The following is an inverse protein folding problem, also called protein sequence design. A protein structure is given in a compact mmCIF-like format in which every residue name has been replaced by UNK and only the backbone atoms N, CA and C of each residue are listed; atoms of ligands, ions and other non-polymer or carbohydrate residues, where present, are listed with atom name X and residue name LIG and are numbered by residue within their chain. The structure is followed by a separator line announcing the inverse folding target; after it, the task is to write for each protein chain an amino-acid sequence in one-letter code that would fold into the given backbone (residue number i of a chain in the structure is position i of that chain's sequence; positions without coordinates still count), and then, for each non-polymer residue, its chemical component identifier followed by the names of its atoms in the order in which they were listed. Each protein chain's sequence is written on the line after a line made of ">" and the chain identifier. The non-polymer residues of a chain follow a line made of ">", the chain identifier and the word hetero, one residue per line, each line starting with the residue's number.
data_IF_909328009763
#
_entry.id   IF_909328009763
#
_cell.length_a   1.000
_cell.length_b   1.000
_cell.length_c   1.000
_cell.angle_alpha   90.00
_cell.angle_beta   90.00
_cell.angle_gamma   90.00
#
_symmetry.space_group_name_H-M   'P 1'
#
loop_
_entity.id
_entity.type
_entity.pdbx_description
1 polymer ?
#
# COMPACT_ATOMS: atom_id res chain seq x y z
N UNK A 1 14.67 22.05 2.45
CA UNK A 1 13.36 21.61 3.69
C UNK A 1 14.44 20.72 4.64
N UNK A 2 14.76 20.07 5.64
CA UNK A 2 15.07 19.21 6.14
C UNK A 2 14.56 17.91 5.91
N UNK A 3 15.03 17.11 5.53
CA UNK A 3 14.25 15.55 4.53
C UNK A 3 13.97 14.69 5.95
N UNK A 4 14.98 14.59 6.99
CA UNK A 4 14.64 14.17 8.11
C UNK A 4 13.39 14.24 9.00
N UNK A 5 13.52 15.90 8.85
CA UNK A 5 12.56 16.30 9.86
C UNK A 5 10.73 16.10 9.14
N UNK A 6 10.99 15.99 7.82
CA UNK A 6 9.52 15.71 7.00
C UNK A 6 9.16 14.56 7.26
N UNK A 7 10.13 13.48 6.95
CA UNK A 7 9.24 12.08 7.20
C UNK A 7 9.53 11.51 8.53
N UNK A 8 9.60 12.56 10.05
CA UNK A 8 9.16 12.65 10.96
C UNK A 8 7.87 12.81 10.97
N UNK A 9 7.61 13.90 10.83
CA UNK A 9 6.10 14.17 10.60
C UNK A 9 5.22 13.88 10.04
N UNK A 10 5.53 13.13 8.77
CA UNK A 10 4.89 12.13 7.99
C UNK A 10 4.38 11.29 8.70
N UNK A 11 5.44 10.79 9.58
CA UNK A 11 5.07 9.52 9.97
C UNK A 11 4.41 10.13 10.96
N UNK A 12 4.57 11.07 12.01
CA UNK A 12 3.31 11.48 13.11
C UNK A 12 1.95 11.79 12.79
N UNK A 13 1.94 12.60 11.36
CA UNK A 13 0.48 12.66 11.08
C UNK A 13 0.01 11.01 10.59
N UNK A 14 0.15 10.72 9.83
CA UNK A 14 -0.36 9.23 9.64
C UNK A 14 -0.23 8.04 9.93
N UNK A 15 -0.02 7.92 11.61
CA UNK A 15 0.42 7.13 12.61
C UNK A 15 -1.16 7.20 13.34
N UNK A 16 -1.46 7.87 13.85
CA UNK A 16 -3.09 8.35 13.94
C UNK A 16 -3.96 7.54 13.37
N UNK A 17 -3.80 7.24 12.05
CA UNK A 17 -4.65 6.88 10.79
C UNK A 17 -5.04 5.20 10.76
N UNK A 18 -6.08 4.48 10.57
CA UNK A 18 -6.30 3.23 10.52
C UNK A 18 -5.33 2.84 9.36
N UNK A 19 -5.21 3.58 7.79
CA UNK A 19 -4.76 3.18 7.30
C UNK A 19 -3.48 4.36 6.62
N UNK A 20 -2.30 3.98 5.85
CA UNK A 20 -1.09 5.67 5.70
C UNK A 20 -1.67 5.20 3.82
N UNK A 21 -2.74 5.36 3.58
CA UNK A 21 -3.23 5.26 2.10
C UNK A 21 -4.38 4.35 1.65
N UNK A 22 -5.08 5.10 0.52
CA UNK A 22 -6.06 4.49 0.00
C UNK A 22 -6.44 3.06 0.02
N UNK A 23 -7.38 2.42 0.46
CA UNK A 23 -8.18 1.15 0.73
C UNK A 23 -9.08 1.02 1.48
N UNK A 24 -9.80 -0.46 1.40
CA UNK A 24 -10.69 -0.85 2.73
C UNK A 24 -10.67 -2.48 2.92
N UNK A 25 -11.03 -2.61 4.09
CA UNK A 25 -11.11 -4.11 4.37
C UNK A 25 -11.52 -5.25 2.98
N UNK A 26 -12.92 -4.41 2.84
CA UNK A 26 -13.58 -5.27 1.16
C UNK A 26 -12.48 -5.30 0.26
N UNK A 27 -11.80 -4.12 -0.26
CA UNK A 27 -10.40 -4.37 -1.18
C UNK A 27 -9.44 -5.44 -1.59
N UNK A 28 -9.19 -5.54 -0.41
CA UNK A 28 -8.55 -6.72 0.53
C UNK A 28 -8.86 -7.75 0.43
N UNK A 29 -10.31 -8.01 1.03
CA UNK A 29 -10.73 -9.01 0.68
C UNK A 29 -11.13 -9.76 -0.76
N UNK A 30 -11.47 -8.66 -2.02
CA UNK A 30 -11.92 -8.96 -2.68
C UNK A 30 -10.46 -9.29 -3.56
N UNK A 31 -9.43 -8.92 -3.15
CA UNK A 31 -7.92 -8.93 -3.69
C UNK A 31 -7.56 -10.90 -3.49
N UNK A 32 -8.11 -11.06 -2.23
CA UNK A 32 -7.91 -12.14 -1.19
C UNK A 32 -8.55 -13.06 -1.91
N UNK A 33 -9.97 -12.97 -2.31
CA UNK A 33 -11.19 -13.73 -3.13
C UNK A 33 -10.16 -14.27 -4.77
N UNK A 34 -9.65 -12.75 -5.34
CA UNK A 34 -8.73 -13.18 -6.85
C UNK A 34 -8.07 -14.39 -6.78
N UNK A 35 -7.23 -14.26 -5.37
CA UNK A 35 -5.65 -14.83 -5.40
C UNK A 35 -6.05 -16.63 -4.89
N UNK A 36 -7.60 -16.74 -5.07
CA UNK A 36 -7.62 -18.43 -4.77
C UNK A 36 -7.55 -18.82 -3.36
N UNK A 37 -6.92 -18.28 -2.35
CA UNK A 37 -6.02 -18.98 -1.39
C UNK A 37 -7.23 -19.32 -0.57
N UNK A 38 -6.81 -21.06 -0.27
CA UNK A 38 -7.07 -21.65 0.35
C UNK A 38 -7.13 -21.10 2.57
N UNK A 39 -8.23 -20.56 2.93
CA UNK A 39 -8.28 -20.04 4.15
C UNK A 39 -7.34 -21.43 5.37
N UNK A 40 -7.47 -22.81 5.18
CA UNK A 40 -6.26 -23.90 5.46
C UNK A 40 -5.00 -24.18 5.38
N UNK A 41 -4.68 -23.93 4.72
CA UNK A 41 -3.36 -23.44 4.34
C UNK A 41 -2.53 -22.73 4.80
N UNK A 42 -1.77 -23.39 4.90
CA UNK A 42 -0.32 -22.68 6.30
C UNK A 42 0.57 -21.98 5.28
N UNK A 43 0.36 -20.72 4.82
CA UNK A 43 0.94 -19.77 3.58
C UNK A 43 1.58 -18.79 4.66
N UNK A 44 2.84 -18.59 4.27
CA UNK A 44 3.93 -17.55 4.33
C UNK A 44 3.55 -16.25 3.25
N UNK A 45 3.41 -15.36 4.17
CA UNK A 45 2.75 -14.17 3.54
C UNK A 45 3.66 -12.93 4.12
N UNK A 46 4.51 -12.25 2.95
CA UNK A 46 5.11 -11.08 3.19
C UNK A 46 4.06 -9.80 3.20
N UNK A 47 3.77 -9.10 3.77
CA UNK A 47 2.90 -7.49 3.71
C UNK A 47 3.78 -6.30 3.70
N UNK A 48 4.19 -5.93 2.68
CA UNK A 48 6.03 -5.23 2.66
C UNK A 48 4.88 -3.47 2.23
N UNK A 49 5.54 -2.71 3.49
CA UNK A 49 4.75 -1.32 3.03
C UNK A 49 3.36 -1.63 3.80
N UNK A 50 3.44 -2.62 5.23
CA UNK A 50 2.42 -2.65 6.26
C UNK A 50 1.59 -1.73 6.86
N UNK A 51 2.48 -0.75 6.77
CA UNK A 51 2.43 0.58 7.73
C UNK A 51 1.73 0.07 9.12
N UNK A 52 0.34 0.89 9.42
CA UNK A 52 0.28 0.18 10.85
C UNK A 52 -0.56 -1.02 11.03
N UNK A 53 -0.63 -1.67 9.90
CA UNK A 53 -1.13 -3.13 9.94
C UNK A 53 -2.46 -3.33 8.97
N UNK A 54 -2.90 -2.54 8.57
CA UNK A 54 -4.34 -2.29 7.82
C UNK A 54 -4.47 -3.87 7.31
N UNK A 55 -3.88 -4.36 6.21
CA UNK A 55 -3.70 -5.32 5.34
C UNK A 55 -3.50 -6.38 5.90
N UNK A 56 -2.46 -6.67 7.09
CA UNK A 56 -1.95 -7.35 7.68
C UNK A 56 -3.09 -8.06 8.60
N UNK A 57 -3.59 -7.38 9.57
CA UNK A 57 -5.01 -7.52 10.10
C UNK A 57 -5.90 -7.93 9.58
N UNK A 58 -6.06 -7.54 8.27
CA UNK A 58 -7.43 -8.59 7.29
C UNK A 58 -7.04 -9.66 6.93
N UNK A 59 -5.84 -9.99 6.60
CA UNK A 59 -5.10 -11.27 5.96
C UNK A 59 -4.81 -12.11 7.16
N UNK A 60 -4.67 -12.08 8.43
CA UNK A 60 -4.52 -12.96 9.48
C UNK A 60 -5.93 -12.97 10.42
N UNK A 61 -7.11 -12.21 9.87
CA UNK A 61 -8.24 -12.63 10.12
C UNK A 61 -9.13 -13.61 9.48
N UNK A 62 -8.37 -13.60 8.15
CA UNK A 62 -9.09 -13.91 6.86
C UNK A 62 -8.46 -15.44 6.92
N UNK A 63 -6.95 -15.75 7.21
CA UNK A 63 -6.26 -17.09 6.70
C UNK A 63 -5.95 -17.14 8.01
N UNK A 64 -6.58 -17.82 9.06
CA UNK A 64 -5.64 -18.04 10.52
C UNK A 64 -4.48 -18.72 10.80
N UNK A 65 -4.35 -20.02 10.15
CA UNK A 65 -3.62 -21.02 9.29
C UNK A 65 -2.10 -20.34 8.94
N UNK A 66 -2.07 -19.23 8.50
CA UNK A 66 -0.83 -18.25 7.68
C UNK A 66 -0.03 -17.67 8.64
N UNK A 67 1.41 -17.60 8.02
CA UNK A 67 2.08 -16.87 8.84
C UNK A 67 2.38 -15.47 8.16
N UNK A 68 2.02 -14.30 9.01
CA UNK A 68 2.13 -13.08 8.24
C UNK A 68 3.40 -12.15 8.51
N UNK A 69 4.47 -11.96 7.60
CA UNK A 69 5.56 -11.09 8.30
C UNK A 69 4.96 -9.94 7.39
N UNK A 70 4.81 -8.67 8.46
CA UNK A 70 4.51 -7.50 8.10
C UNK A 70 5.83 -6.62 8.85
N UNK A 71 6.14 -6.36 6.72
CA UNK A 71 7.60 -5.41 7.02
C UNK A 71 7.05 -3.73 6.69
N UNK A 72 7.66 -2.91 7.34
CA UNK A 72 7.77 -1.64 7.27
C UNK A 72 9.24 -1.03 7.51
N UNK A 73 9.41 0.19 7.19
CA UNK A 73 10.77 1.24 7.24
C UNK A 73 10.75 1.79 8.24
N UNK A 74 9.72 2.24 8.87
CA UNK A 74 9.30 2.88 10.10
C UNK A 74 8.51 1.67 11.39
N UNK A 75 10.00 2.03 12.64
CA UNK A 75 8.96 1.84 13.46
C UNK A 75 8.09 1.76 14.59
N UNK A 76 7.75 3.57 13.92
CA UNK A 76 6.42 3.87 14.99
C UNK A 76 5.27 2.78 14.42
N UNK A 77 5.18 2.80 13.16
CA UNK A 77 4.30 2.11 12.69
C UNK A 77 3.74 0.46 12.70
N UNK A 78 5.62 0.07 12.51
CA UNK A 78 5.29 -1.46 13.07
C UNK A 78 4.86 -1.56 14.74
N UNK A 79 5.33 -0.86 15.67
CA UNK A 79 4.85 -0.58 17.00
C UNK A 79 3.41 -0.57 16.96
N UNK A 80 2.68 0.38 16.33
CA UNK A 80 1.03 0.29 16.28
C UNK A 80 0.71 -1.17 15.78
N UNK A 81 1.30 -1.50 14.51
CA UNK A 81 0.73 -2.50 14.04
C UNK A 81 0.60 -3.70 15.35
N UNK A 82 1.97 -4.17 15.94
CA UNK A 82 1.86 -4.56 17.19
C UNK A 82 1.21 -4.59 18.19
N UNK A 83 0.75 -3.42 18.65
CA UNK A 83 -0.42 -3.15 19.90
C UNK A 83 -1.79 -3.47 19.47
N UNK A 84 -1.95 -3.07 17.56
CA UNK A 84 -3.54 -3.42 17.15
C UNK A 84 -3.51 -4.93 17.34
N UNK A 85 -2.39 -5.71 16.79
CA UNK A 85 -2.88 -7.48 16.54
C UNK A 85 -2.34 -8.27 17.79
N UNK A 86 -2.03 -7.09 19.00
CA UNK A 86 -2.26 -7.61 20.32
C UNK A 86 -4.02 -7.23 21.10
N UNK A 87 -4.20 -6.79 20.47
CA UNK A 87 -5.64 -5.84 21.07
C UNK A 87 -6.91 -7.31 19.95
N UNK A 88 -6.42 -7.28 19.10
CA UNK A 88 -7.50 -8.59 18.34
C UNK A 88 -6.95 -9.52 18.51
N UNK A 89 -5.81 -10.23 19.38
CA UNK A 89 -5.72 -11.16 19.27
C UNK A 89 -4.70 -12.54 18.50
N UNK A 90 -4.17 -11.05 17.26
CA UNK A 90 -3.55 -11.66 16.18
C UNK A 90 -2.17 -11.97 16.52
N UNK A 91 -1.42 -11.64 17.10
CA UNK A 91 -0.18 -11.65 17.83
C UNK A 91 0.90 -13.07 17.33
N UNK A 92 -0.09 -14.51 17.30
CA UNK A 92 0.29 -15.51 16.91
C UNK A 92 0.34 -15.72 15.73
N UNK A 93 0.07 -14.93 14.77
CA UNK A 93 0.25 -14.54 13.72
C UNK A 93 0.92 -14.05 12.91
N UNK A 94 1.33 -12.64 13.10
CA UNK A 94 1.51 -11.85 12.60
C UNK A 94 2.89 -11.46 13.53
N UNK A 95 4.27 -11.60 12.27
CA UNK A 95 5.44 -10.87 12.96
C UNK A 95 5.74 -9.43 12.03
N UNK A 96 6.82 -8.83 12.93
CA UNK A 96 6.59 -7.50 12.15
C UNK A 96 8.37 -7.39 12.03
N UNK A 97 8.64 -7.26 10.84
CA UNK A 97 10.20 -6.78 10.18
C UNK A 97 9.93 -5.45 9.92
N UNK A 98 11.31 -4.69 10.92
CA UNK A 98 12.01 -3.36 10.25
C UNK A 98 12.74 -4.21 9.00
N UNK A 99 12.50 -3.07 7.49
CA UNK A 99 13.41 -3.80 6.69
C UNK A 99 12.87 -2.43 5.59
N UNK A 100 14.07 -2.24 4.75
CA UNK A 100 13.63 -1.52 3.57
C UNK A 100 13.13 -2.54 2.14
N UNK A 101 11.49 -2.10 1.25
CA UNK A 101 11.36 -2.52 0.82
C UNK A 101 11.75 -3.39 -0.63
N UNK A 102 13.05 -2.41 -0.80
CA UNK A 102 14.04 -2.66 -1.89
C UNK A 102 15.26 -3.73 -1.16
N UNK A 103 14.96 -4.08 0.02
CA UNK A 103 15.84 -4.93 0.62
C UNK A 103 15.93 -6.14 1.55
N UNK A 104 14.48 -6.75 1.24
CA UNK A 104 14.33 -7.26 1.77
C UNK A 104 14.88 -9.10 2.25
N UNK A 105 15.47 -9.35 3.95
CA UNK A 105 15.73 -10.29 3.99
C UNK A 105 15.53 -11.83 3.60
N UNK A 106 14.50 -11.82 2.44
CA UNK A 106 14.26 -13.33 2.42
C UNK A 106 14.35 -13.96 1.03
N UNK A 107 14.89 -15.67 2.01
CA UNK A 107 15.38 -16.28 0.64
C UNK A 107 14.79 -16.39 -0.89
N UNK A 108 15.25 -16.85 -1.50
CA UNK A 108 14.72 -16.98 -2.55
C UNK A 108 13.86 -18.42 -2.53
N UNK A 109 12.57 -18.26 -3.05
CA UNK A 109 11.58 -19.05 -3.26
C UNK A 109 11.06 -19.85 -2.18
N UNK A 110 10.99 -18.36 -1.29
CA UNK A 110 10.58 -18.89 0.37
C UNK A 110 9.63 -18.16 0.52
N UNK A 111 8.75 -17.48 0.09
CA UNK A 111 7.43 -16.92 -0.13
C UNK A 111 6.09 -17.76 -0.93
N UNK A 112 4.90 -17.71 -0.26
CA UNK A 112 3.97 -18.09 -0.92
C UNK A 112 3.43 -17.04 -1.34
N UNK A 113 3.26 -15.64 -0.73
CA UNK A 113 2.65 -14.60 -1.01
C UNK A 113 3.55 -13.47 -0.50
N UNK A 114 3.23 -12.39 -1.34
CA UNK A 114 3.83 -11.00 -1.15
C UNK A 114 2.58 -9.92 -1.74
N UNK A 115 2.47 -9.54 -0.63
CA UNK A 115 1.03 -8.19 -0.63
C UNK A 115 1.80 -7.02 -0.14
N UNK A 116 0.92 -6.00 -1.09
CA UNK A 116 1.21 -4.75 -0.95
C UNK A 116 0.34 -3.56 -1.22
N UNK A 117 -0.12 -2.82 -0.07
CA UNK A 117 -1.38 -1.93 -0.56
C UNK A 117 -0.81 -0.27 -0.27
N UNK A 118 -0.84 0.04 -1.65
CA UNK A 118 -0.67 1.52 -2.16
C UNK A 118 0.84 1.66 -1.02
N UNK A 119 2.19 1.01 -1.51
CA UNK A 119 3.31 1.30 -0.94
C UNK A 119 4.24 0.58 -2.06
N UNK A 120 4.48 -0.51 -3.08
CA UNK A 120 5.15 -0.10 -4.20
C UNK A 120 5.80 0.82 -5.08
N UNK A 121 4.89 2.15 -5.59
CA UNK A 121 5.62 3.10 -5.78
C UNK A 121 6.68 3.70 -5.25
N UNK A 122 6.82 3.64 -4.06
CA UNK A 122 8.36 4.14 -3.39
C UNK A 122 9.04 3.64 -3.91
N UNK A 123 9.87 2.47 -4.64
CA UNK A 123 10.49 2.13 -5.53
C UNK A 123 10.65 1.83 -6.80
N UNK A 124 9.25 2.19 -7.06
CA UNK A 124 9.08 1.69 -8.70
C UNK A 124 7.98 0.75 -8.68
N UNK A 125 6.87 0.82 -9.55
CA UNK A 125 6.39 -0.81 -10.58
C UNK A 125 7.42 -1.85 -10.61
N UNK A 126 8.16 -0.90 -11.70
CA UNK A 126 8.75 -1.98 -12.51
C UNK A 126 9.87 -2.61 -11.94
N UNK A 127 10.25 -1.81 -10.77
CA UNK A 127 11.36 -2.33 -9.81
C UNK A 127 10.75 -3.19 -8.82
N UNK A 128 9.72 -2.75 -8.36
CA UNK A 128 8.90 -3.60 -7.31
C UNK A 128 8.67 -5.15 -8.03
N UNK A 129 8.10 -5.06 -8.99
CA UNK A 129 7.75 -6.72 -9.44
C UNK A 129 8.52 -7.39 -10.00
N UNK A 130 9.79 -6.72 -10.12
CA UNK A 130 11.44 -7.67 -10.90
C UNK A 130 12.15 -7.83 -9.91
N UNK A 131 12.18 -7.00 -8.62
CA UNK A 131 12.84 -7.55 -7.34
C UNK A 131 12.10 -8.24 -6.76
N UNK A 132 10.80 -8.48 -6.56
CA UNK A 132 10.00 -9.44 -5.48
C UNK A 132 10.03 -10.58 -6.11
N UNK A 133 9.68 -10.52 -7.48
CA UNK A 133 10.13 -11.96 -8.19
C UNK A 133 10.54 -13.34 -7.54
N UNK A 134 11.91 -12.90 -7.44
CA UNK A 134 12.64 -14.27 -6.97
C UNK A 134 11.93 -14.91 -5.52
N UNK A 135 11.33 -14.18 -4.84
CA UNK A 135 11.51 -14.35 -3.11
C UNK A 135 10.35 -15.41 -3.60
N UNK A 136 9.43 -15.16 -4.37
CA UNK A 136 7.92 -15.68 -4.45
C UNK A 136 8.48 -17.24 -5.01
N UNK A 137 7.62 -18.26 -4.77
CA UNK A 137 7.64 -19.77 -5.16
C UNK A 137 7.13 -19.84 -6.13
N UNK A 138 7.31 -21.14 -6.92
CA UNK A 138 6.67 -20.92 -8.18
C UNK A 138 5.45 -21.44 -8.04
N UNK A 139 4.25 -20.24 -8.57
CA UNK A 139 2.85 -20.39 -8.14
C UNK A 139 2.65 -19.74 -7.35
N UNK A 140 3.59 -18.86 -6.76
CA UNK A 140 3.24 -18.03 -5.36
C UNK A 140 2.73 -16.25 -6.19
N UNK A 141 1.89 -15.93 -5.30
CA UNK A 141 0.59 -14.64 -5.53
C UNK A 141 1.77 -13.66 -5.11
N UNK A 142 1.64 -12.41 -5.87
CA UNK A 142 1.51 -11.32 -5.95
C UNK A 142 0.64 -10.19 -5.90
N UNK A 143 0.11 -9.88 -4.89
CA UNK A 143 -0.90 -8.96 -4.70
C UNK A 143 -0.72 -7.48 -4.24
N UNK A 144 -1.17 -6.24 -5.17
CA UNK A 144 -0.32 -5.33 -5.11
C UNK A 144 -1.10 -4.29 -5.45
N UNK A 145 -1.50 -3.34 -4.86
CA UNK A 145 -2.61 -2.24 -5.72
C UNK A 145 -1.43 -0.75 -5.81
N UNK A 146 -1.38 -0.46 -6.52
CA UNK A 146 -1.21 0.64 -7.89
C UNK A 146 -1.30 1.71 -8.23
N UNK A 147 -1.78 3.30 -8.32
CA UNK A 147 -1.49 4.36 -9.16
C UNK A 147 -1.82 3.85 -10.47
N UNK A 148 -3.19 4.13 -10.64
CA UNK A 148 -3.60 3.75 -12.57
C UNK A 148 -4.33 4.63 -12.88
N UNK A 149 -3.92 5.07 -14.11
CA UNK A 149 -5.12 5.49 -15.04
C UNK A 149 -6.64 4.68 -15.40
N UNK A 150 -7.67 5.38 -15.21
CA UNK A 150 -8.98 4.53 -15.79
C UNK A 150 -8.76 4.88 -17.05
N UNK A 151 -8.77 6.00 -17.60
CA UNK A 151 -8.63 6.23 -19.04
C UNK A 151 -7.41 6.82 -19.17
N UNK A 152 -7.16 6.50 -20.65
CA UNK A 152 -5.96 6.70 -21.39
C UNK A 152 -5.86 8.24 -21.97
N UNK A 153 -6.67 9.33 -21.67
CA UNK A 153 -6.34 10.62 -22.24
C UNK A 153 -6.67 11.27 -21.22
N UNK A 154 -6.18 11.54 -20.00
CA UNK A 154 -6.47 12.50 -18.82
C UNK A 154 -6.15 13.90 -19.50
N UNK A 155 -6.83 14.59 -18.45
CA UNK A 155 -6.86 16.10 -18.36
C UNK A 155 -5.73 16.45 -18.23
N UNK A 156 -4.86 17.48 -18.69
CA UNK A 156 -3.39 17.83 -19.07
C UNK A 156 -3.39 18.44 -17.70
N UNK A 157 -4.10 19.10 -16.57
CA UNK A 157 -3.20 19.20 -15.05
C UNK A 157 -3.10 17.81 -14.19
N UNK A 158 -4.17 16.89 -14.51
CA UNK A 158 -3.45 15.84 -14.08
C UNK A 158 -2.54 14.68 -14.44
N UNK A 159 -2.67 15.18 -15.94
CA UNK A 159 -1.60 13.89 -16.42
C UNK A 159 0.08 14.99 -15.97
N UNK A 160 0.25 16.06 -16.11
CA UNK A 160 1.37 16.90 -15.75
C UNK A 160 1.70 16.67 -14.03
N UNK A 161 0.74 16.74 -12.90
CA UNK A 161 1.24 16.45 -11.89
C UNK A 161 1.48 15.09 -11.52
N UNK A 162 0.91 13.66 -12.27
CA UNK A 162 1.68 12.66 -12.10
C UNK A 162 2.96 12.31 -12.88
N UNK A 163 2.91 12.83 -13.76
CA UNK A 163 4.00 12.89 -14.77
C UNK A 163 5.23 13.59 -13.96
N UNK A 164 5.21 14.34 -12.96
CA UNK A 164 5.79 14.87 -11.93
C UNK A 164 5.91 14.00 -10.55
N UNK A 165 5.32 14.16 -9.85
CA UNK A 165 5.09 13.03 -8.93
C UNK A 165 5.91 11.45 -9.04
N UNK A 166 5.04 10.84 -9.62
CA UNK A 166 4.96 9.36 -10.55
C UNK A 166 5.03 9.21 -12.13
N UNK A 167 6.19 9.48 -12.44
CA UNK A 167 6.16 8.87 -14.15
C UNK A 167 5.56 7.64 -14.33
N UNK A 168 5.72 6.53 -13.42
CA UNK A 168 5.66 5.09 -13.53
C UNK A 168 3.64 5.10 -13.82
N UNK A 169 3.31 6.19 -13.33
CA UNK A 169 1.58 5.88 -13.62
C UNK A 169 1.06 5.46 -15.05
N UNK A 170 0.39 4.59 -15.24
CA UNK A 170 0.29 3.99 -16.49
C UNK A 170 -1.52 3.61 -16.66
N UNK A 171 -1.86 3.09 -17.63
CA UNK A 171 -3.39 2.31 -17.42
C UNK A 171 -3.33 0.67 -16.80
N UNK A 172 -4.25 0.09 -16.95
CA UNK A 172 -4.36 -1.00 -16.29
C UNK A 172 -3.70 -2.00 -17.35
N UNK A 173 -4.42 -2.34 -18.27
CA UNK A 173 -3.68 -2.68 -19.66
C UNK A 173 -2.10 -3.10 -19.50
N UNK A 174 -1.31 -1.56 -19.88
CA UNK A 174 -0.23 -1.60 -19.64
C UNK A 174 0.64 -1.71 -18.21
N UNK A 175 -0.05 -1.82 -17.08
CA UNK A 175 0.66 -2.31 -15.86
C UNK A 175 0.77 -4.19 -15.93
N UNK A 176 -0.68 -4.25 -16.61
CA UNK A 176 -0.72 -5.70 -16.50
C UNK A 176 0.13 -6.46 -17.73
N UNK A 177 0.64 -5.49 -18.59
CA UNK A 177 1.75 -5.96 -19.46
C UNK A 177 3.26 -6.30 -19.09
N UNK A 178 3.13 -4.72 -17.94
CA UNK A 178 4.91 -4.88 -17.36
C UNK A 178 4.84 -6.01 -16.30
N UNK A 179 3.14 -6.98 -15.76
CA UNK A 179 3.20 -7.91 -14.68
C UNK A 179 3.81 -9.14 -15.75
N UNK A 180 3.29 -9.06 -17.13
CA UNK A 180 3.15 -10.79 -18.02
C UNK A 180 4.57 -10.59 -18.39
N UNK A 181 5.12 -9.43 -18.71
CA UNK A 181 6.63 -9.38 -19.32
C UNK A 181 7.69 -10.10 -18.04
N UNK A 182 7.33 -9.29 -16.72
CA UNK A 182 7.97 -9.94 -15.65
C UNK A 182 7.76 -11.31 -15.37
N UNK A 183 7.12 -11.67 -15.90
CA UNK A 183 6.84 -13.25 -15.83
C UNK A 183 5.92 -13.75 -15.07
N UNK A 184 5.04 -13.20 -15.00
CA UNK A 184 3.61 -13.16 -13.55
C UNK A 184 2.59 -13.60 -15.28
N UNK A 185 1.13 -14.46 -14.35
CA UNK A 185 -0.11 -14.35 -15.27
C UNK A 185 -1.05 -13.73 -13.79
N UNK A 186 -1.55 -13.06 -15.04
CA UNK A 186 -2.91 -12.24 -14.38
C UNK A 186 -3.52 -13.16 -13.74
N UNK A 187 -4.41 -13.29 -12.33
CA UNK A 187 -5.59 -13.91 -12.10
C UNK A 187 -6.49 -13.21 -11.31
N UNK A 188 -6.37 -11.88 -11.37
CA UNK A 188 -7.47 -10.72 -11.07
C UNK A 188 -7.09 -9.69 -11.15
N UNK A 189 -7.77 -8.70 -11.49
CA UNK A 189 -8.05 -7.01 -11.06
C UNK A 189 -9.08 -6.35 -10.92
N UNK A 190 -8.80 -5.27 -9.78
CA UNK A 190 -10.29 -4.39 -9.45
C UNK A 190 -9.52 -3.30 -9.38
N UNK A 191 -10.49 -2.32 -9.13
CA UNK A 191 -10.31 -0.56 -9.12
C UNK A 191 -10.56 -0.79 -7.37
N UNK A 192 -10.08 0.31 -6.71
CA UNK A 192 -10.67 1.07 -5.82
C UNK A 192 -11.94 1.88 -5.74
N UNK A 193 -12.52 1.68 -5.30
CA UNK A 193 -13.72 2.68 -5.20
C UNK A 193 -13.51 4.25 -5.00
N UNK A 194 -14.08 5.34 -5.44
CA UNK A 194 -13.52 6.93 -4.69
C UNK A 194 -13.82 6.59 -2.61
N UNK A 195 -14.61 5.93 -2.77
CA UNK A 195 -14.73 5.77 -0.81
C UNK A 195 -13.76 5.42 -0.17
N UNK A 196 -13.35 4.58 -1.01
CA UNK A 196 -11.24 4.03 -0.47
C UNK A 196 -10.79 5.29 -0.12
N UNK A 197 -11.16 6.21 -0.99
CA UNK A 197 -9.67 7.22 -0.90
C UNK A 197 -10.69 8.34 -0.39
N UNK A 198 -11.81 8.70 -0.47
CA UNK A 198 -12.28 9.92 0.44
C UNK A 198 -12.71 9.56 2.42
N UNK A 199 -13.67 8.36 2.18
CA UNK A 199 -13.64 8.04 3.43
C UNK A 199 -12.79 7.49 4.21
N UNK A 200 -11.90 6.28 3.56
CA UNK A 200 -11.16 5.92 4.23
C UNK A 200 -9.86 6.18 4.66
N UNK A 201 -9.40 7.75 3.76
CA UNK A 201 -8.21 8.60 3.81
C UNK A 201 -7.97 9.67 4.14
N UNK A 202 -8.52 10.60 3.31
CA UNK A 202 -8.61 11.59 2.99
C UNK A 202 -9.73 12.37 3.90
N UNK A 203 -10.74 12.12 4.03
CA UNK A 203 -11.50 12.64 5.10
C UNK A 203 -11.00 12.33 6.86
N UNK A 204 -10.53 10.87 6.97
CA UNK A 204 -9.56 11.23 7.95
C UNK A 204 -8.51 11.76 8.37
N UNK A 205 -8.03 11.93 7.68
CA UNK A 205 -6.20 12.59 7.51
C UNK A 205 -6.71 14.20 7.67
N UNK A 206 -7.84 14.85 7.06
CA UNK A 206 -7.52 16.20 7.25
C UNK A 206 -8.56 16.61 8.36
N UNK A 207 -9.08 15.28 9.12
CA UNK A 207 -9.74 15.48 10.64
C UNK A 207 -8.56 15.79 11.55
N UNK A 208 -7.79 14.77 11.20
CA UNK A 208 -6.41 15.22 12.51
C UNK A 208 -5.59 16.46 11.86
N UNK A 209 -5.35 16.96 11.00
CA UNK A 209 -4.90 18.40 10.66
C UNK A 209 -4.68 19.25 12.10
N UNK A 210 -5.74 19.99 12.18
CA UNK A 210 -5.59 20.85 12.97
C UNK A 210 -5.51 20.26 14.68
N UNK A 211 -5.01 19.01 14.94
CA UNK A 211 -4.63 18.44 15.96
C UNK A 211 -3.26 17.91 15.80
N UNK A 212 -2.63 17.49 14.85
CA UNK A 212 -1.64 17.48 14.33
C UNK A 212 -0.83 19.29 14.13
N UNK A 213 -0.98 20.07 13.40
CA UNK A 213 -0.81 21.55 13.92
C UNK A 213 -0.31 22.13 15.47
N UNK A 214 -1.34 21.56 16.30
CA UNK A 214 -1.04 21.75 17.77
C UNK A 214 0.21 21.60 18.05
N UNK A 215 0.28 20.06 18.03
CA UNK A 215 1.34 19.34 18.20
C UNK A 215 2.57 20.29 18.30
N UNK A 216 2.71 20.99 17.08
CA UNK A 216 3.99 21.17 16.02
C UNK A 216 4.19 22.96 15.96
N UNK A 217 3.62 23.97 16.95
CA UNK A 217 3.88 25.31 17.04
C UNK A 217 4.83 25.58 16.32
N UNK A 218 4.39 26.67 15.45
CA UNK A 218 5.61 27.56 14.61
C UNK A 218 6.40 26.39 13.50
N UNK A 219 6.03 25.52 13.58
CA UNK A 219 7.04 24.35 12.74
C UNK A 219 6.84 24.62 11.02
N UNK A 220 7.71 25.36 9.91
CA UNK A 220 6.68 25.66 8.83
C UNK A 220 6.60 24.49 8.01
N UNK A 221 7.54 23.41 8.03
CA UNK A 221 7.77 21.90 7.85
C UNK A 221 6.03 21.46 7.78
N UNK A 222 5.42 21.27 8.75
CA UNK A 222 3.80 20.90 9.21
C UNK A 222 2.63 22.21 8.19
N UNK A 223 3.06 23.32 8.33
CA UNK A 223 2.30 24.04 7.59
C UNK A 223 2.47 23.50 5.84
N UNK A 224 3.62 23.53 5.35
CA UNK A 224 3.90 23.29 3.65
C UNK A 224 2.82 21.62 3.71
N UNK A 225 3.25 20.54 4.89
CA UNK A 225 2.85 19.32 4.72
C UNK A 225 1.33 19.40 4.90
N UNK A 226 0.75 20.13 5.66
CA UNK A 226 -0.99 20.56 5.72
C UNK A 226 -1.11 20.69 4.54
N UNK A 227 -0.47 21.80 4.02
CA UNK A 227 -0.79 22.30 2.34
C UNK A 227 -1.19 21.04 1.11
N UNK A 228 0.18 20.33 1.34
CA UNK A 228 0.20 18.89 0.26
C UNK A 228 -0.66 18.32 0.77
N UNK A 229 -1.45 17.66 1.74
CA UNK A 229 -2.54 16.93 2.30
C UNK A 229 -3.89 17.46 1.93
N UNK A 230 -4.31 18.76 1.88
CA UNK A 230 -4.61 19.65 1.37
C UNK A 230 -4.83 19.75 -0.08
N UNK A 231 -4.06 19.66 -0.97
CA UNK A 231 -3.99 19.78 -1.90
C UNK A 231 -4.08 18.54 -3.02
N UNK A 232 -3.59 17.77 -2.63
CA UNK A 232 -3.63 16.30 -2.72
C UNK A 232 -5.13 15.94 -2.67
N UNK A 233 -5.97 16.07 -1.56
CA UNK A 233 -7.79 15.74 -1.31
C UNK A 233 -8.31 16.40 -2.52
N UNK A 234 -8.41 17.49 -2.61
CA UNK A 234 -8.61 18.10 -3.61
C UNK A 234 -8.33 18.16 -4.84
N UNK A 235 -7.41 17.53 -5.27
CA UNK A 235 -6.75 17.40 -6.24
C UNK A 235 -7.35 15.59 -7.03
N UNK A 236 -7.58 14.76 -5.78
CA UNK A 236 -8.44 13.48 -6.19
C UNK A 236 -9.91 14.03 -6.37
N UNK A 237 -10.83 14.98 -5.48
CA UNK A 237 -11.98 15.39 -6.02
C UNK A 237 -11.76 15.71 -7.05
N UNK A 238 -11.23 16.28 -7.71
CA UNK A 238 -11.36 16.95 -9.00
C UNK A 238 -11.10 15.85 -9.73
N UNK A 239 -10.76 14.89 -9.75
CA UNK A 239 -9.92 13.91 -10.75
C UNK A 239 -9.94 12.68 -10.51
N UNK A 240 -11.02 12.46 -9.67
CA UNK A 240 -11.18 10.94 -9.01
C UNK A 240 -11.87 9.69 -10.11
N UNK A 241 -12.40 10.62 -11.18
CA UNK A 241 -13.10 9.73 -12.33
C UNK A 241 -11.54 9.32 -13.62
N UNK A 242 -10.62 9.83 -13.16
CA UNK A 242 -9.09 9.48 -14.22
C UNK A 242 -8.35 8.60 -13.34
N UNK A 243 -8.14 8.95 -11.94
CA UNK A 243 -7.02 7.96 -12.18
C UNK A 243 -7.68 7.16 -10.52
N UNK A 244 -7.17 6.12 -10.44
CA UNK A 244 -7.30 5.74 -8.55
C UNK A 244 -6.11 4.18 -8.62
N UNK A 245 -6.48 3.65 -7.69
CA UNK A 245 -5.27 2.25 -7.53
C UNK A 245 -6.26 0.90 -8.22
N UNK A 246 -5.22 0.50 -9.04
CA UNK A 246 -5.37 -0.52 -9.53
C UNK A 246 -4.80 -1.99 -8.68
N UNK A 247 -5.91 -2.76 -7.69
CA UNK A 247 -5.19 -4.11 -7.84
C UNK A 247 -5.22 -4.82 -8.00
N UNK A 248 -4.00 -5.78 -8.55
CA UNK A 248 -3.15 -6.12 -9.26
C UNK A 248 -2.94 -8.05 -8.73
N UNK A 249 -3.58 -8.95 -8.88
CA UNK A 249 -3.68 -10.32 -7.86
C UNK A 249 -2.79 -10.96 -9.62
N UNK A 250 -1.32 -11.61 -9.04
CA UNK A 250 -1.12 -12.08 -10.41
C UNK A 250 0.10 -13.51 -9.94
N UNK A 251 -0.05 -14.36 -10.58
CA UNK A 251 0.89 -15.82 -9.99
C UNK A 251 2.24 -15.65 -10.68
N UNK A 252 3.45 -15.90 -10.25
CA UNK A 252 4.91 -16.47 -10.59
C UNK A 252 4.70 -17.28 -11.15
N UNK A 253 5.24 -17.27 -12.52
CA UNK A 253 5.09 -18.60 -13.39
C UNK A 253 6.34 -19.18 -13.14
#
# INVERSE_FOLDING_TARGET
>A
MNQELLFSLLVDLHLGGERQGPGSEEATLRALAQASSDPSSRLKIADIGCGTGASSLVLARSLPNAEIIAVDLFPEFIAELEKRAGQYGLSGNIKTLEASMDSLPFSENSLDVIWSEGAIYNIGFKKGIELWRPLLKKGGILAVSEITWLHPDPPEEIRQHWETEYPEIATSPDKIKQLEDAGYDLLGYSVLPPSDWQENYYIPTQSRLPEFAARHPGVQEVQDLIAMETNEANLYEKFKDWFSYGFYVVAKR
#
